data_IF_686603300142
#
_entry.id   IF_686603300142
#
_cell.length_a   1.000
_cell.length_b   1.000
_cell.length_c   1.000
_cell.angle_alpha   90.00
_cell.angle_beta   90.00
_cell.angle_gamma   90.00
#
_symmetry.space_group_name_H-M   'P 1'
#
loop_
_entity.id
_entity.type
_entity.pdbx_description
1 polymer ?
#
# COMPACT_ATOMS: atom_id res chain seq x y z
N UNK A 1 -45.63 -24.97 3.88
CA UNK A 1 -44.53 -25.60 5.42
C UNK A 1 -45.07 -24.13 6.10
N UNK A 2 -45.39 -24.36 7.39
CA UNK A 2 -46.16 -23.56 8.44
C UNK A 2 -44.50 -22.65 8.54
N UNK A 3 -45.50 -20.98 9.28
CA UNK A 3 -44.53 -20.12 9.67
C UNK A 3 -44.25 -20.61 11.25
N UNK A 4 -43.00 -20.04 11.95
CA UNK A 4 -42.99 -20.11 12.99
C UNK A 4 -41.99 -18.74 13.70
N UNK A 5 -42.73 -18.04 14.74
CA UNK A 5 -42.43 -17.04 15.13
C UNK A 5 -41.52 -17.10 16.90
N UNK A 6 -40.69 -16.04 17.04
CA UNK A 6 -40.51 -15.83 18.05
C UNK A 6 -38.71 -16.10 18.56
N UNK A 7 -37.76 -14.86 19.36
CA UNK A 7 -38.48 -14.16 20.20
C UNK A 7 -36.91 -13.08 20.34
N UNK A 8 -37.50 -11.93 20.46
CA UNK A 8 -36.46 -11.05 21.04
C UNK A 8 -35.99 -11.50 22.48
N UNK A 9 -34.56 -11.04 22.37
CA UNK A 9 -34.03 -10.43 23.89
C UNK A 9 -33.17 -10.33 23.81
N UNK A 10 -33.00 -8.76 24.03
CA UNK A 10 -32.31 -7.80 24.40
C UNK A 10 -31.14 -8.31 25.51
N UNK A 11 -29.69 -7.94 25.97
CA UNK A 11 -29.30 -7.86 27.10
C UNK A 11 -28.19 -6.80 26.86
N UNK A 12 -28.01 -5.69 27.82
CA UNK A 12 -27.93 -4.46 28.06
C UNK A 12 -27.18 -4.80 28.85
N UNK A 13 -25.42 -4.76 28.42
CA UNK A 13 -24.41 -4.30 29.34
C UNK A 13 -23.75 -3.15 28.95
N UNK A 14 -23.84 -1.93 30.07
CA UNK A 14 -23.31 -1.38 29.79
C UNK A 14 -22.63 -0.90 31.08
N UNK A 15 -21.26 -0.95 31.40
CA UNK A 15 -20.29 -0.74 32.47
C UNK A 15 -18.62 -0.05 31.92
N UNK A 16 -18.78 1.54 32.37
CA UNK A 16 -18.10 2.35 33.04
C UNK A 16 -16.68 2.21 32.17
N UNK A 17 -15.70 3.26 31.48
CA UNK A 17 -14.52 3.28 32.05
C UNK A 17 -14.54 5.03 32.17
N UNK A 18 -14.49 5.62 33.89
CA UNK A 18 -13.79 7.20 33.33
C UNK A 18 -12.66 7.40 33.56
N UNK A 19 -11.79 8.47 32.60
CA UNK A 19 -10.28 8.58 32.96
C UNK A 19 -9.68 9.51 32.11
N UNK A 20 -9.43 10.53 32.90
CA UNK A 20 -8.21 11.59 32.13
C UNK A 20 -8.81 12.72 31.52
N UNK A 21 -8.45 14.08 32.42
CA UNK A 21 -8.20 15.47 31.65
C UNK A 21 -7.19 16.04 31.02
N UNK A 22 -7.38 17.10 30.48
CA UNK A 22 -6.29 17.93 30.85
C UNK A 22 -5.09 17.91 29.57
N UNK A 23 -5.04 18.60 28.79
CA UNK A 23 -3.88 19.66 28.23
C UNK A 23 -3.67 19.91 26.74
N UNK A 24 -4.31 21.39 26.23
CA UNK A 24 -3.49 21.57 25.09
C UNK A 24 -3.75 22.90 25.22
N UNK A 25 -2.67 23.73 25.76
CA UNK A 25 -2.87 25.49 24.93
C UNK A 25 -2.10 25.06 23.92
N UNK A 26 -2.61 25.45 22.85
CA UNK A 26 -2.36 25.81 21.53
C UNK A 26 -1.73 27.25 20.83
N UNK A 27 -0.57 27.56 20.77
CA UNK A 27 0.30 29.03 20.19
C UNK A 27 1.44 28.63 20.34
N UNK A 28 2.07 29.18 18.70
CA UNK A 28 1.72 29.34 17.61
C UNK A 28 2.23 28.65 16.18
N UNK A 29 1.40 28.34 15.10
CA UNK A 29 1.65 27.69 13.99
C UNK A 29 2.88 28.72 13.69
N UNK A 30 4.56 28.03 13.94
CA UNK A 30 5.54 28.75 13.30
C UNK A 30 5.23 28.04 11.42
N UNK A 31 4.70 28.98 10.56
CA UNK A 31 5.15 29.07 9.37
C UNK A 31 6.49 28.33 8.66
N UNK A 32 6.58 27.15 8.74
CA UNK A 32 7.58 26.77 8.43
C UNK A 32 8.09 27.12 7.05
N UNK A 33 9.19 27.71 6.51
CA UNK A 33 9.21 28.05 4.97
C UNK A 33 8.95 26.96 4.12
N UNK A 34 8.29 27.06 2.91
CA UNK A 34 8.59 25.70 2.08
C UNK A 34 9.79 25.77 1.50
N UNK A 35 10.53 24.93 1.65
CA UNK A 35 12.07 24.83 1.08
C UNK A 35 11.39 24.50 -0.50
N UNK A 36 11.52 24.71 -1.43
CA UNK A 36 10.98 25.09 -2.56
C UNK A 36 12.19 23.99 -3.53
N UNK A 37 12.60 22.79 -2.96
CA UNK A 37 13.55 21.80 -3.77
C UNK A 37 12.25 21.43 -4.27
N UNK A 38 12.11 21.13 -5.47
CA UNK A 38 11.07 20.76 -6.61
C UNK A 38 12.01 19.23 -6.83
N UNK A 39 11.64 18.59 -5.88
CA UNK A 39 12.87 16.99 -5.69
C UNK A 39 13.28 16.44 -6.69
N UNK A 40 14.52 16.21 -6.90
CA UNK A 40 14.79 15.16 -7.76
C UNK A 40 14.18 14.15 -7.43
N UNK A 41 13.84 13.64 -8.35
CA UNK A 41 12.74 12.06 -7.65
C UNK A 41 13.56 10.74 -8.53
N UNK A 42 13.47 9.63 -7.97
CA UNK A 42 14.04 8.25 -8.40
C UNK A 42 14.06 7.90 -9.69
N UNK A 43 12.56 8.45 -9.81
CA UNK A 43 11.77 8.49 -11.54
C UNK A 43 12.89 9.35 -12.29
N UNK A 44 12.85 10.42 -12.19
CA UNK A 44 13.81 11.46 -13.20
C UNK A 44 15.48 11.00 -12.95
N UNK A 45 15.81 10.29 -11.91
CA UNK A 45 17.30 10.26 -12.20
C UNK A 45 17.61 8.27 -12.76
N UNK A 46 16.68 7.92 -12.38
CA UNK A 46 17.11 6.25 -13.08
C UNK A 46 16.12 6.04 -14.90
N UNK A 47 17.28 6.28 -15.55
CA UNK A 47 16.70 5.79 -16.55
C UNK A 47 16.26 4.46 -17.29
N UNK A 48 16.50 3.67 -16.39
CA UNK A 48 16.03 2.18 -16.63
C UNK A 48 14.67 2.50 -15.77
N UNK A 49 14.28 2.64 -14.96
CA UNK A 49 12.98 3.22 -14.41
C UNK A 49 12.10 4.05 -15.47
N UNK A 50 12.29 5.02 -15.91
CA UNK A 50 12.04 6.13 -16.67
C UNK A 50 11.67 5.67 -17.63
N UNK A 51 12.56 4.54 -18.57
CA UNK A 51 11.79 3.90 -19.41
C UNK A 51 10.94 2.90 -18.97
N UNK A 52 10.89 2.25 -18.26
CA UNK A 52 9.77 1.43 -17.59
C UNK A 52 8.66 1.99 -17.62
N UNK A 53 8.28 2.88 -17.21
CA UNK A 53 7.69 4.11 -16.73
C UNK A 53 7.19 4.34 -18.28
N UNK A 54 7.66 5.27 -18.83
CA UNK A 54 7.09 5.06 -20.36
C UNK A 54 6.51 4.24 -20.79
N UNK A 55 7.37 3.03 -20.85
CA UNK A 55 6.65 1.82 -21.66
C UNK A 55 5.35 1.27 -20.97
N UNK A 56 4.88 1.46 -19.64
CA UNK A 56 3.66 1.18 -19.15
C UNK A 56 2.94 2.36 -19.87
N UNK A 57 2.89 3.63 -19.61
CA UNK A 57 2.06 4.68 -20.23
C UNK A 57 1.77 4.42 -21.37
N UNK A 58 2.51 3.89 -22.60
CA UNK A 58 2.17 3.64 -23.81
C UNK A 58 1.16 1.78 -23.98
N UNK A 59 1.60 0.82 -22.90
CA UNK A 59 0.76 -0.20 -23.17
C UNK A 59 0.96 -0.31 -21.32
N UNK A 60 -0.38 0.02 -20.45
CA UNK A 60 -0.29 -0.45 -19.49
C UNK A 60 -1.37 -2.16 -19.14
N UNK A 61 -0.09 -2.82 -19.10
CA UNK A 61 -0.48 -4.24 -19.19
C UNK A 61 0.38 -4.74 -17.89
N UNK A 62 -0.46 -6.13 -17.41
CA UNK A 62 -0.08 -6.77 -16.42
C UNK A 62 1.62 -7.08 -16.35
N UNK A 63 2.41 -7.06 -17.11
CA UNK A 63 3.51 -7.41 -17.61
C UNK A 63 4.62 -6.18 -17.90
N UNK A 64 4.13 -5.03 -17.97
CA UNK A 64 4.52 -3.56 -18.24
C UNK A 64 4.55 -3.05 -17.03
N UNK A 65 3.28 -2.88 -15.73
CA UNK A 65 3.36 -3.11 -14.27
C UNK A 65 4.57 -4.09 -13.70
N UNK A 66 4.66 -4.79 -14.19
CA UNK A 66 5.63 -5.89 -13.38
C UNK A 66 7.21 -5.52 -13.38
N UNK A 67 7.16 -4.82 -14.89
CA UNK A 67 8.90 -4.30 -15.73
C UNK A 67 8.89 -3.38 -14.53
N UNK A 68 7.97 -2.13 -14.65
CA UNK A 68 7.95 -0.67 -13.42
C UNK A 68 8.26 -1.62 -12.16
N UNK A 69 7.80 -2.44 -11.54
CA UNK A 69 8.14 -3.47 -10.30
C UNK A 69 9.35 -3.66 -9.75
N UNK A 70 10.20 -4.06 -10.75
CA UNK A 70 10.98 -5.18 -10.93
C UNK A 70 12.10 -4.03 -10.69
N UNK A 71 11.96 -2.44 -11.23
CA UNK A 71 13.01 -1.38 -10.99
C UNK A 71 12.78 -1.01 -9.86
N UNK A 72 11.16 -0.46 -9.46
CA UNK A 72 11.67 -0.27 -8.50
C UNK A 72 11.79 -0.81 -7.04
N UNK A 73 12.06 -2.67 -7.40
CA UNK A 73 12.77 -3.29 -6.48
C UNK A 73 14.15 -2.98 -6.65
N UNK A 74 14.64 -3.08 -7.75
CA UNK A 74 16.10 -2.82 -7.54
C UNK A 74 16.64 -1.63 -7.14
N UNK A 75 16.16 -0.64 -7.01
CA UNK A 75 15.93 1.12 -6.01
C UNK A 75 15.64 0.45 -4.70
N UNK A 76 15.27 -0.45 -4.36
CA UNK A 76 14.77 -0.39 -2.91
C UNK A 76 13.27 0.19 -2.34
N UNK A 77 12.37 0.63 -3.34
CA UNK A 77 12.00 1.83 -3.48
C UNK A 77 10.21 0.36 -3.69
N UNK A 78 10.07 -0.49 -2.29
CA UNK A 78 9.79 -1.54 -2.16
C UNK A 78 7.99 -1.04 -1.82
N UNK A 79 7.89 -0.17 -1.81
CA UNK A 79 6.11 0.04 -1.63
C UNK A 79 5.55 0.52 -2.77
N UNK A 80 6.68 1.48 -3.66
CA UNK A 80 6.18 1.45 -5.31
C UNK A 80 6.42 -0.27 -5.87
N UNK A 81 6.85 -0.43 -5.73
CA UNK A 81 7.00 -1.89 -6.10
C UNK A 81 5.68 -2.72 -5.68
N UNK A 82 5.36 -3.31 -4.34
CA UNK A 82 4.19 -3.40 -4.04
C UNK A 82 3.06 -2.64 -4.81
N UNK A 83 3.17 -1.36 -4.98
CA UNK A 83 1.67 -1.10 -5.39
C UNK A 83 1.75 -1.17 -6.66
N UNK A 84 2.50 -1.69 -7.82
CA UNK A 84 2.18 -2.12 -9.17
C UNK A 84 2.24 -3.33 -9.60
N UNK A 85 2.86 -3.96 -8.65
CA UNK A 85 2.79 -5.50 -8.33
C UNK A 85 1.11 -6.00 -8.18
N UNK A 86 0.84 -4.92 -7.40
CA UNK A 86 -0.91 -5.23 -7.35
C UNK A 86 -1.92 -4.92 -8.19
N UNK A 87 -1.38 -4.04 -9.18
CA UNK A 87 -2.03 -3.79 -10.25
C UNK A 87 -1.88 -4.76 -11.17
N UNK A 88 -0.49 -5.31 -11.74
CA UNK A 88 -0.55 -6.74 -12.38
C UNK A 88 -1.54 -7.81 -12.02
N UNK A 89 -1.47 -7.50 -10.62
CA UNK A 89 -1.93 -8.73 -9.92
C UNK A 89 -3.88 -8.80 -10.31
N UNK A 90 -4.09 -7.39 -10.31
CA UNK A 90 -5.79 -7.25 -10.28
C UNK A 90 -6.19 -7.26 -11.62
N UNK A 91 -5.20 -7.19 -12.78
CA UNK A 91 -5.18 -7.72 -14.51
C UNK A 91 -5.07 -8.95 -14.73
N UNK A 92 -4.39 -9.83 -14.12
CA UNK A 92 -3.62 -11.10 -13.80
C UNK A 92 -4.00 -11.52 -12.73
N UNK A 93 -5.08 -12.34 -12.15
CA UNK A 93 -4.85 -12.89 -10.67
C UNK A 93 -4.01 -14.14 -10.42
N UNK A 94 -3.77 -14.57 -11.62
CA UNK A 94 -2.91 -16.12 -11.41
C UNK A 94 -1.76 -15.93 -12.29
N UNK A 95 -0.93 -15.02 -12.61
CA UNK A 95 0.08 -14.59 -13.09
C UNK A 95 0.91 -14.95 -12.29
N UNK A 96 2.04 -16.01 -12.78
CA UNK A 96 2.89 -16.52 -11.26
C UNK A 96 4.34 -15.81 -11.24
N UNK A 97 4.69 -14.86 -12.06
CA UNK A 97 5.53 -13.99 -11.67
C UNK A 97 5.41 -12.46 -11.18
N UNK A 98 4.03 -12.29 -11.10
CA UNK A 98 3.24 -11.72 -9.79
C UNK A 98 3.30 -12.24 -8.53
N UNK A 99 2.76 -12.93 -8.39
CA UNK A 99 3.22 -13.86 -7.10
C UNK A 99 4.76 -14.21 -6.42
N UNK A 100 5.79 -14.55 -7.50
CA UNK A 100 6.91 -14.51 -7.08
C UNK A 100 7.35 -13.13 -6.47
N UNK A 101 7.33 -12.07 -7.43
CA UNK A 101 7.67 -10.74 -6.86
C UNK A 101 7.08 -10.25 -6.17
N UNK A 102 5.58 -10.19 -5.46
CA UNK A 102 5.19 -10.19 -4.11
C UNK A 102 5.91 -10.85 -3.16
N UNK A 103 6.22 -11.98 -3.00
CA UNK A 103 6.95 -12.69 -2.50
C UNK A 103 8.46 -12.49 -2.31
N UNK A 104 8.92 -12.01 -2.86
CA UNK A 104 10.46 -11.20 -2.55
C UNK A 104 10.18 -10.13 -1.81
N UNK A 105 9.33 -9.35 -2.56
CA UNK A 105 8.79 -8.03 -2.00
C UNK A 105 8.72 -7.93 -0.09
N UNK A 106 7.80 -8.85 0.28
CA UNK A 106 7.36 -9.76 1.63
C UNK A 106 8.83 -9.87 2.01
N UNK A 107 9.80 -10.59 1.38
CA UNK A 107 10.97 -10.85 2.27
C UNK A 107 11.78 -9.78 2.71
N UNK A 108 12.00 -8.68 1.45
CA UNK A 108 12.87 -7.76 1.39
C UNK A 108 12.66 -6.59 2.51
N UNK A 109 11.14 -6.92 2.85
CA UNK A 109 10.45 -6.09 4.05
C UNK A 109 10.76 -5.91 5.12
N UNK A 110 11.28 -7.50 5.64
CA UNK A 110 11.32 -8.59 6.78
C UNK A 110 9.70 -8.72 6.88
N UNK A 111 8.70 -8.60 6.74
CA UNK A 111 7.93 -9.49 6.72
C UNK A 111 7.68 -10.71 6.23
N UNK A 112 8.56 -11.27 6.25
CA UNK A 112 8.61 -12.55 5.13
C UNK A 112 7.49 -13.39 5.95
N UNK A 113 7.68 -13.54 7.72
CA UNK A 113 6.07 -14.76 7.69
C UNK A 113 4.71 -14.15 7.05
N UNK A 114 4.85 -13.19 6.63
CA UNK A 114 3.17 -13.18 6.30
C UNK A 114 2.56 -13.57 5.04
N UNK A 115 3.93 -13.86 4.27
CA UNK A 115 4.29 -14.59 3.11
C UNK A 115 3.75 -16.00 2.32
N UNK A 116 3.40 -16.69 3.72
CA UNK A 116 3.58 -18.09 3.31
C UNK A 116 2.14 -18.31 4.53
N UNK A 117 1.37 -18.34 4.86
CA UNK A 117 0.22 -18.68 5.55
C UNK A 117 -0.91 -19.55 4.96
#
# INVERSE_FOLDING_TARGET
MAVNRGAAVALLGLMLSSGCAARSGLSPVATVPADSSSGVTVESTDTRLAAALLMEKAVPTAESHLQVAREYMRLGVLDAAQARTDRALKQAPRLSSAHELMARIWRDWGVAGEGLG
#
